data_IF_378770423363
#
_entry.id   IF_378770423363
#
_cell.length_a   1.000
_cell.length_b   1.000
_cell.length_c   1.000
_cell.angle_alpha   90.00
_cell.angle_beta   90.00
_cell.angle_gamma   90.00
#
_symmetry.space_group_name_H-M   'P 1'
#
loop_
_entity.id
_entity.type
_entity.pdbx_description
1 polymer ?
#
# COMPACT_ATOMS: atom_id res chain seq x y z
N UNK A 1 -11.27 -1.35 -8.11
CA UNK A 1 -9.92 -1.19 -7.08
C UNK A 1 -9.19 -2.59 -6.57
N UNK A 2 -8.29 -3.38 -7.31
CA UNK A 2 -8.00 -4.23 -6.90
C UNK A 2 -7.00 -4.17 -6.52
N UNK A 3 -6.48 -4.29 -5.15
CA UNK A 3 -4.82 -3.76 -4.53
C UNK A 3 -3.87 -5.01 -4.54
N UNK A 4 -3.00 -5.11 -4.63
CA UNK A 4 -1.86 -5.82 -4.23
C UNK A 4 -1.58 -5.41 -2.73
N UNK A 5 -1.67 -6.38 -1.61
CA UNK A 5 -0.67 -6.10 -0.52
C UNK A 5 1.07 -6.81 -0.31
N UNK A 6 2.04 -6.36 0.12
CA UNK A 6 2.61 -6.65 0.27
C UNK A 6 3.83 -6.30 1.30
N UNK A 7 4.20 -7.52 2.70
CA UNK A 7 4.89 -7.21 3.41
C UNK A 7 6.36 -7.13 3.05
N UNK A 8 7.13 -5.96 3.66
CA UNK A 8 8.41 -5.80 3.71
C UNK A 8 8.78 -6.47 4.87
N UNK A 9 9.48 -7.69 4.90
CA UNK A 9 9.98 -8.25 6.41
C UNK A 9 10.84 -7.49 7.01
N UNK A 10 12.00 -6.56 6.36
CA UNK A 10 13.20 -5.84 6.57
C UNK A 10 12.71 -4.49 7.32
N UNK A 11 11.40 -3.65 6.61
CA UNK A 11 11.03 -2.40 6.85
C UNK A 11 9.78 -2.74 8.14
N UNK A 12 9.45 -3.87 7.51
CA UNK A 12 8.14 -4.24 9.12
C UNK A 12 6.68 -3.14 8.01
N UNK A 13 6.85 -2.84 6.95
CA UNK A 13 5.75 -1.69 6.46
C UNK A 13 4.98 -3.30 5.33
N UNK A 14 3.89 -2.48 4.99
CA UNK A 14 3.13 -3.16 4.22
C UNK A 14 3.02 -1.92 2.89
N UNK A 15 3.22 -2.58 1.70
CA UNK A 15 3.31 -2.10 0.55
C UNK A 15 1.84 -2.46 0.14
N UNK A 16 1.25 -1.15 -0.32
CA UNK A 16 0.10 -1.46 -0.82
C UNK A 16 -0.10 -0.75 -2.49
N UNK A 17 -0.04 -1.44 -3.36
CA UNK A 17 -0.54 -1.07 -5.15
C UNK A 17 -1.83 -1.03 -5.34
N UNK A 18 -2.36 -0.21 -5.90
CA UNK A 18 -3.63 0.29 -6.62
C UNK A 18 -3.27 -0.22 -8.12
N UNK A 19 -3.35 -1.88 -8.51
CA UNK A 19 -3.20 -2.35 -10.01
C UNK A 19 -3.98 -1.20 -11.16
N UNK A 20 -4.92 -0.67 -10.65
CA UNK A 20 -5.96 0.19 -11.78
C UNK A 20 -5.02 1.35 -11.95
N UNK A 21 -4.72 2.18 -11.24
CA UNK A 21 -4.04 2.76 -11.11
C UNK A 21 -2.42 3.11 -11.27
N UNK A 22 -1.66 2.21 -11.16
CA UNK A 22 -0.23 1.65 -11.35
C UNK A 22 0.43 2.50 -9.86
N UNK A 23 -0.48 2.65 -8.85
CA UNK A 23 0.16 3.63 -7.84
C UNK A 23 0.39 2.83 -6.41
N UNK A 24 1.19 3.28 -5.82
CA UNK A 24 1.47 2.27 -4.84
C UNK A 24 2.02 3.17 -3.51
N UNK A 25 1.25 2.53 -2.24
CA UNK A 25 2.69 3.68 -0.92
C UNK A 25 2.45 2.23 0.17
N UNK A 26 3.02 2.84 1.12
CA UNK A 26 3.90 2.00 2.28
C UNK A 26 3.08 2.50 3.70
N UNK A 27 3.05 1.79 4.45
CA UNK A 27 2.31 2.22 5.85
C UNK A 27 2.72 0.72 6.62
N UNK A 28 2.32 1.70 7.90
CA UNK A 28 2.59 0.42 9.61
C UNK A 28 1.44 -0.71 9.41
N UNK A 29 0.52 -0.30 9.02
CA UNK A 29 -0.92 -0.78 8.95
C UNK A 29 -1.41 -1.00 7.42
N UNK A 30 -2.15 -1.58 6.66
CA UNK A 30 -2.85 -1.95 5.91
C UNK A 30 -3.73 -0.72 5.14
N UNK A 31 -4.43 0.00 6.25
CA UNK A 31 -5.24 1.06 6.41
C UNK A 31 -4.95 2.14 6.15
N UNK A 32 -3.10 2.51 6.92
CA UNK A 32 -2.60 3.60 6.38
C UNK A 32 -2.28 3.87 5.08
N UNK A 33 -1.27 2.64 4.41
CA UNK A 33 -1.17 2.40 3.30
C UNK A 33 -2.06 2.93 2.13
N UNK A 34 -3.35 2.46 2.35
CA UNK A 34 -4.47 2.65 1.58
C UNK A 34 -4.92 3.80 2.01
N UNK A 35 -4.91 4.72 2.78
CA UNK A 35 -4.97 6.11 2.95
C UNK A 35 -4.39 6.78 2.32
N UNK A 36 -2.94 6.38 2.24
CA UNK A 36 -2.05 7.55 1.13
C UNK A 36 -2.32 7.34 0.11
N UNK A 37 -2.59 5.92 -0.21
CA UNK A 37 -3.05 5.47 -2.01
C UNK A 37 -4.16 6.49 -2.19
N UNK A 38 -4.98 6.91 -1.12
CA UNK A 38 -6.16 7.68 -2.03
C UNK A 38 -6.10 9.67 -1.63
N UNK A 39 -5.23 9.76 -0.66
CA UNK A 39 -4.64 11.16 -1.02
C UNK A 39 -3.42 11.49 -2.05
N UNK A 40 -3.08 10.56 -2.33
CA UNK A 40 -2.09 11.12 -3.52
C UNK A 40 -2.25 10.88 -5.08
#
# INVERSE_FOLDING_TARGET
MKYRVMLNIDSQLFTVEDKDKHVSADGKTIEEAVSKLKTA
#
